data_IF_177635533028
#
_entry.id   IF_177635533028
#
_cell.length_a   1.000
_cell.length_b   1.000
_cell.length_c   1.000
_cell.angle_alpha   90.00
_cell.angle_beta   90.00
_cell.angle_gamma   90.00
#
_symmetry.space_group_name_H-M   'P 1'
#
loop_
_entity.id
_entity.type
_entity.pdbx_description
1 polymer ?
#
# COMPACT_ATOMS: atom_id res chain seq x y z
N UNK A 1 -25.25 -7.02 0.62
CA UNK A 1 -24.19 -6.83 0.11
C UNK A 1 -23.29 -5.36 0.93
N UNK A 2 -23.70 -4.20 0.87
CA UNK A 2 -23.20 -3.18 0.72
C UNK A 2 -23.07 -2.77 2.81
N UNK A 3 -24.21 -3.01 3.50
CA UNK A 3 -23.64 -3.43 4.83
C UNK A 3 -23.11 -4.01 5.31
N UNK A 4 -22.48 -4.96 4.74
CA UNK A 4 -21.83 -6.32 5.48
C UNK A 4 -19.87 -5.33 5.20
N UNK A 5 -19.97 -4.50 4.34
CA UNK A 5 -18.79 -4.37 3.35
C UNK A 5 -18.22 -2.81 4.18
N UNK A 6 -19.63 -1.85 4.58
CA UNK A 6 -19.28 -0.18 4.74
C UNK A 6 -18.55 -0.72 5.81
N UNK A 7 -18.85 -1.12 7.05
CA UNK A 7 -17.59 -1.10 8.18
C UNK A 7 -16.45 -1.07 7.98
N UNK A 8 -15.86 -1.96 6.80
CA UNK A 8 -14.13 -2.29 6.43
C UNK A 8 -14.39 -0.97 5.49
N UNK A 9 -15.32 -0.76 4.64
CA UNK A 9 -14.82 0.61 3.73
C UNK A 9 -14.35 1.63 4.64
N UNK A 10 -15.28 1.79 5.56
CA UNK A 10 -15.42 3.02 6.63
C UNK A 10 -13.83 3.10 7.22
N UNK A 11 -13.37 2.08 7.67
CA UNK A 11 -11.80 2.27 8.17
C UNK A 11 -11.33 2.31 6.86
N UNK A 12 -11.28 1.24 5.36
CA UNK A 12 -9.97 1.80 4.62
C UNK A 12 -10.31 3.21 4.28
N UNK A 13 -11.08 3.26 3.90
CA UNK A 13 -11.50 4.98 3.43
C UNK A 13 -10.78 5.95 4.41
N UNK A 14 -10.92 6.25 5.49
CA UNK A 14 -10.12 6.94 6.89
C UNK A 14 -8.98 7.16 6.51
N UNK A 15 -8.04 5.72 6.63
CA UNK A 15 -7.00 4.92 6.98
C UNK A 15 -6.30 5.53 5.56
N UNK A 16 -6.96 4.76 4.57
CA UNK A 16 -6.38 5.57 3.26
C UNK A 16 -5.90 6.84 2.77
N UNK A 17 -7.14 7.71 2.94
CA UNK A 17 -6.87 9.24 3.05
C UNK A 17 -5.71 9.76 3.93
N UNK A 18 -5.24 9.36 5.11
CA UNK A 18 -4.07 9.78 5.68
C UNK A 18 -2.78 9.28 5.37
N UNK A 19 -3.16 7.90 5.18
CA UNK A 19 -1.89 7.32 4.81
C UNK A 19 -0.78 7.71 3.06
N UNK A 20 -1.65 8.22 2.66
CA UNK A 20 -1.56 8.89 1.04
C UNK A 20 -0.49 9.89 1.57
N UNK A 21 -0.28 10.74 2.96
CA UNK A 21 0.67 11.61 3.21
C UNK A 21 1.63 10.62 4.55
N UNK A 22 2.06 9.52 4.12
CA UNK A 22 2.58 8.78 5.10
C UNK A 22 4.15 9.28 5.43
N UNK A 23 5.21 9.51 4.03
CA UNK A 23 5.97 10.12 4.38
C UNK A 23 6.03 11.47 5.36
N UNK A 24 5.21 12.56 4.38
CA UNK A 24 5.07 13.78 5.43
C UNK A 24 4.93 13.65 6.48
N UNK A 25 3.87 12.47 6.79
CA UNK A 25 3.16 13.02 8.42
C UNK A 25 4.18 12.01 9.25
N UNK A 26 5.44 11.32 8.70
CA UNK A 26 6.28 10.63 9.82
C UNK A 26 7.26 11.50 9.74
N UNK A 27 7.82 12.71 9.00
CA UNK A 27 8.32 13.52 8.99
C UNK A 27 8.08 14.89 10.22
N UNK A 28 6.38 15.16 9.85
CA UNK A 28 6.01 16.15 11.08
C UNK A 28 6.10 15.97 12.14
N UNK A 29 5.77 13.96 12.20
CA UNK A 29 5.54 13.87 13.70
C UNK A 29 6.59 13.07 14.45
N UNK A 30 8.16 12.71 13.41
CA UNK A 30 8.92 11.86 14.09
C UNK A 30 10.37 13.24 13.61
N UNK A 31 10.54 13.82 13.71
CA UNK A 31 11.63 14.92 13.05
C UNK A 31 13.00 14.34 14.27
N UNK A 32 12.80 14.15 15.25
CA UNK A 32 14.14 13.39 15.58
C UNK A 32 14.36 12.09 15.53
N UNK A 33 13.59 11.12 14.21
CA UNK A 33 14.50 9.61 13.45
C UNK A 33 14.30 10.26 12.22
N UNK A 34 13.67 11.03 11.51
CA UNK A 34 13.80 11.28 10.20
C UNK A 34 14.74 12.48 9.86
N UNK A 35 14.60 13.27 10.72
CA UNK A 35 16.15 14.13 10.30
C UNK A 35 17.67 13.53 11.24
N UNK A 36 18.91 13.94 10.41
CA UNK A 36 20.19 13.77 11.03
C UNK A 36 20.20 15.00 11.94
N UNK A 37 20.83 14.30 13.16
CA UNK A 37 21.15 15.13 14.52
C UNK A 37 22.37 16.36 14.27
N UNK A 38 22.88 15.66 13.42
CA UNK A 38 24.15 16.74 12.73
C UNK A 38 23.88 17.69 12.25
N UNK A 39 22.37 17.98 11.76
CA UNK A 39 22.09 19.19 10.71
C UNK A 39 22.82 19.16 10.02
N UNK A 40 23.12 21.01 9.22
CA UNK A 40 23.90 21.44 8.42
C UNK A 40 25.02 21.01 8.60
N UNK A 41 25.69 20.47 9.39
CA UNK A 41 27.00 20.11 9.61
C UNK A 41 27.44 18.97 8.74
N UNK A 42 26.73 18.11 8.20
CA UNK A 42 26.61 17.31 7.08
C UNK A 42 26.82 18.45 5.50
N UNK A 43 26.47 19.61 5.63
CA UNK A 43 26.39 20.40 4.49
C UNK A 43 28.09 21.35 4.73
N UNK A 44 28.27 21.26 5.44
CA UNK A 44 29.52 22.01 6.03
C UNK A 44 30.46 21.56 6.04
N UNK A 45 31.07 20.45 5.52
CA UNK A 45 31.76 19.33 5.43
C UNK A 45 32.70 17.79 5.83
N UNK A 46 31.29 17.10 6.89
CA UNK A 46 31.38 16.13 7.08
C UNK A 46 31.49 14.64 6.12
N UNK A 47 31.70 14.59 5.83
CA UNK A 47 31.90 13.24 4.62
C UNK A 47 30.32 12.30 5.62
N UNK A 48 29.74 11.50 4.98
CA UNK A 48 28.75 10.66 5.30
C UNK A 48 29.34 9.41 5.46
N UNK A 49 29.18 8.22 6.78
CA UNK A 49 30.08 7.20 6.97
C UNK A 49 29.78 6.17 6.06
N UNK A 50 30.67 5.18 5.73
CA UNK A 50 29.93 4.15 4.62
C UNK A 50 28.81 3.38 5.39
N UNK A 51 27.82 3.28 4.34
CA UNK A 51 26.67 2.79 4.94
C UNK A 51 26.85 1.18 5.44
N UNK A 52 27.45 0.65 4.76
CA UNK A 52 27.92 -0.67 5.39
C UNK A 52 28.69 -1.09 6.32
N UNK A 53 29.65 0.57 6.68
CA UNK A 53 30.34 0.32 8.26
C UNK A 53 29.50 -0.06 9.30
N UNK A 54 28.38 1.17 8.76
CA UNK A 54 27.26 1.71 9.95
C UNK A 54 26.43 0.36 9.88
N UNK A 55 26.29 -0.61 8.94
CA UNK A 55 25.52 -2.15 9.27
C UNK A 55 25.83 -2.56 10.24
N UNK A 56 27.52 -3.00 10.19
CA UNK A 56 27.74 -3.38 10.60
C UNK A 56 28.05 -3.41 12.32
N UNK A 57 27.90 -1.63 12.37
CA UNK A 57 28.13 -1.27 13.64
C UNK A 57 27.14 -1.57 14.22
N UNK A 58 25.01 -1.45 13.74
CA UNK A 58 24.37 -2.12 13.90
C UNK A 58 24.18 -3.26 14.65
N UNK A 59 24.50 -4.09 13.71
CA UNK A 59 24.57 -5.87 14.12
C UNK A 59 25.30 -5.94 15.40
N UNK A 60 27.01 -5.61 15.54
CA UNK A 60 27.58 -5.66 16.61
C UNK A 60 27.25 -5.18 18.04
N UNK A 61 26.00 -3.96 17.92
CA UNK A 61 25.52 -3.50 18.95
C UNK A 61 24.68 -4.78 19.55
N UNK A 62 24.12 -4.84 18.60
CA UNK A 62 22.75 -5.95 18.85
C UNK A 62 22.75 -7.05 17.88
N UNK A 63 23.93 -8.63 18.59
CA UNK A 63 23.60 -9.43 17.51
C UNK A 63 22.37 -10.36 17.67
N UNK A 64 20.94 -9.75 18.00
CA UNK A 64 20.06 -10.38 17.98
C UNK A 64 19.26 -10.56 17.10
N UNK A 65 19.93 -9.22 15.64
CA UNK A 65 19.24 -8.65 14.43
C UNK A 65 20.18 -8.64 13.33
N UNK A 66 19.94 -8.48 12.27
CA UNK A 66 20.41 -8.86 11.19
C UNK A 66 19.90 -7.58 10.71
N UNK A 67 20.93 -7.01 9.85
CA UNK A 67 20.01 -5.55 8.86
C UNK A 67 19.97 -6.24 7.63
N UNK A 68 18.53 -6.34 7.36
CA UNK A 68 17.82 -6.35 6.02
C UNK A 68 17.87 -5.29 4.72
N UNK A 69 17.73 -4.09 5.94
CA UNK A 69 17.56 -3.24 4.71
C UNK A 69 18.90 -1.99 4.51
N UNK A 70 19.37 -1.88 3.36
CA UNK A 70 20.41 -0.21 3.36
C UNK A 70 20.09 0.98 2.97
N UNK A 71 19.53 1.78 3.42
CA UNK A 71 19.50 3.41 2.71
C UNK A 71 20.98 3.83 2.05
N UNK A 72 21.15 3.45 0.83
CA UNK A 72 22.22 4.03 0.74
C UNK A 72 22.24 5.10 -0.59
N UNK A 73 21.08 6.08 -0.47
CA UNK A 73 20.95 7.61 -0.91
C UNK A 73 20.15 7.99 -0.20
N UNK A 74 20.44 8.57 1.01
CA UNK A 74 19.52 8.82 1.79
C UNK A 74 19.29 10.91 1.41
N UNK A 75 18.28 11.31 1.14
CA UNK A 75 17.36 12.73 1.09
C UNK A 75 18.77 13.92 2.03
N UNK A 76 19.02 14.76 1.70
CA UNK A 76 19.84 15.44 2.28
C UNK A 76 19.11 16.35 3.32
N UNK A 77 19.88 16.08 4.81
CA UNK A 77 19.46 16.50 5.79
C UNK A 77 18.94 15.39 6.54
N UNK A 78 18.53 13.76 5.94
CA UNK A 78 17.53 13.14 5.99
C UNK A 78 18.44 12.08 7.47
N UNK A 79 18.14 10.98 8.28
CA UNK A 79 18.93 10.29 8.58
C UNK A 79 18.86 8.84 7.80
N UNK A 80 19.55 7.73 8.18
CA UNK A 80 19.60 6.73 7.63
C UNK A 80 18.57 5.69 8.34
N UNK A 81 17.61 5.40 7.62
CA UNK A 81 16.37 4.16 7.94
C UNK A 81 17.04 3.16 7.77
N UNK A 82 17.81 1.98 8.91
CA UNK A 82 17.91 0.79 8.51
C UNK A 82 16.59 0.01 8.94
N UNK A 83 16.52 -1.12 7.89
CA UNK A 83 15.69 -2.06 8.34
C UNK A 83 16.53 -3.20 8.79
N UNK A 84 15.87 -3.90 9.97
CA UNK A 84 16.17 -5.43 10.54
C UNK A 84 15.51 -6.46 11.05
N UNK A 85 15.87 -7.71 10.67
CA UNK A 85 14.96 -8.75 11.02
C UNK A 85 16.13 -9.47 12.08
N UNK A 86 15.43 -10.19 13.18
CA UNK A 86 15.80 -10.88 14.29
C UNK A 86 16.22 -11.74 13.47
N UNK A 87 17.65 -12.34 14.19
CA UNK A 87 19.04 -13.45 14.45
C UNK A 87 18.11 -13.93 15.10
N UNK A 88 18.18 -15.66 14.56
CA UNK A 88 18.11 -17.23 15.49
C UNK A 88 19.14 -17.26 16.46
N UNK A 89 18.28 -17.00 17.75
CA UNK A 89 19.13 -17.65 18.87
C UNK A 89 19.21 -18.72 18.71
N UNK A 90 20.84 -19.23 18.65
CA UNK A 90 21.59 -20.20 18.61
C UNK A 90 21.41 -21.57 19.77
N UNK A 91 21.05 -20.96 21.13
CA UNK A 91 20.47 -21.57 22.39
C UNK A 91 19.15 -22.62 22.36
N UNK A 92 17.93 -22.01 21.42
CA UNK A 92 16.77 -22.08 21.78
C UNK A 92 16.47 -22.25 20.23
N UNK A 93 16.94 -22.13 19.07
CA UNK A 93 16.51 -22.83 17.85
C UNK A 93 15.47 -21.42 17.19
N UNK A 94 14.90 -20.92 17.98
CA UNK A 94 13.69 -19.20 17.87
C UNK A 94 14.83 -18.43 17.47
N UNK A 95 13.89 -17.45 16.53
CA UNK A 95 13.84 -16.29 16.46
C UNK A 95 14.21 -15.11 18.02
N UNK A 96 14.81 -14.42 18.05
CA UNK A 96 14.58 -13.54 18.99
C UNK A 96 13.61 -12.77 18.67
N UNK A 97 13.52 -11.64 19.62
CA UNK A 97 12.03 -10.76 19.24
C UNK A 97 12.94 -9.38 20.41
N UNK A 98 13.44 -8.40 19.04
CA UNK A 98 14.59 -7.61 19.65
C UNK A 98 13.01 -6.31 20.07
N UNK A 99 12.07 -6.46 19.47
CA UNK A 99 10.59 -5.55 19.83
C UNK A 99 11.34 -4.13 19.00
N UNK A 100 11.65 -3.82 18.12
CA UNK A 100 11.80 -3.10 16.84
C UNK A 100 12.43 -4.01 15.58
N UNK A 101 12.02 -3.12 14.61
CA UNK A 101 12.89 -3.74 13.31
C UNK A 101 13.11 -2.38 11.91
N UNK A 102 13.11 -0.89 12.56
CA UNK A 102 13.89 -0.21 12.52
C UNK A 102 14.81 0.58 12.83
N UNK A 103 16.16 1.06 12.53
CA UNK A 103 17.31 1.66 13.77
C UNK A 103 17.81 3.04 12.73
N UNK A 104 17.39 4.33 13.28
CA UNK A 104 17.57 5.24 12.74
C UNK A 104 19.31 5.44 13.10
N UNK A 105 19.74 5.97 12.05
CA UNK A 105 21.43 6.35 12.16
C UNK A 105 21.79 7.75 11.90
N UNK A 106 22.10 8.78 12.59
CA UNK A 106 23.09 9.93 12.02
C UNK A 106 24.10 9.51 10.71
N UNK A 107 24.00 10.19 9.08
CA UNK A 107 25.21 9.67 8.49
C UNK A 107 26.38 10.24 9.07
N UNK A 108 26.46 11.11 9.46
CA UNK A 108 27.83 12.21 10.07
C UNK A 108 28.36 11.44 11.09
N UNK A 109 27.64 11.46 12.59
CA UNK A 109 28.40 10.70 13.37
C UNK A 109 28.57 9.39 13.56
N UNK A 110 27.69 8.71 12.93
CA UNK A 110 27.25 7.10 13.27
C UNK A 110 26.24 7.10 14.69
N UNK A 111 25.99 7.66 15.13
CA UNK A 111 25.00 7.89 16.46
C UNK A 111 23.46 7.42 15.68
N UNK A 112 23.34 6.29 16.58
CA UNK A 112 22.16 6.00 16.89
C UNK A 112 21.09 6.65 17.29
N UNK A 113 20.49 7.46 16.65
CA UNK A 113 19.39 8.34 17.04
C UNK A 113 18.08 7.84 17.32
N UNK A 114 17.54 6.54 17.22
CA UNK A 114 16.33 5.94 17.59
C UNK A 114 16.17 4.63 17.55
N UNK A 115 14.85 3.74 17.40
CA UNK A 115 14.62 2.82 16.94
C UNK A 115 13.06 2.36 17.49
N UNK A 116 12.22 2.05 16.33
CA UNK A 116 10.80 1.91 16.36
C UNK A 116 10.60 0.22 15.56
N UNK A 117 9.24 -0.24 16.43
CA UNK A 117 8.47 -1.25 15.47
C UNK A 117 8.16 -0.39 14.49
N UNK A 118 8.08 -0.53 12.86
CA UNK A 118 7.42 0.11 12.22
C UNK A 118 6.15 -1.14 12.12
N UNK A 119 4.29 -1.08 12.26
CA UNK A 119 3.68 -1.51 11.89
C UNK A 119 3.15 -2.13 13.30
N UNK A 120 3.89 -1.79 14.60
CA UNK A 120 3.39 -2.11 16.16
C UNK A 120 1.89 -2.03 15.92
N UNK A 121 0.96 -2.88 16.66
CA UNK A 121 -0.36 -2.92 17.13
C UNK A 121 -0.57 -2.31 18.19
N UNK A 122 0.48 -2.59 18.90
CA UNK A 122 0.34 -1.38 20.68
C UNK A 122 1.92 -1.77 21.17
N UNK A 123 2.38 -0.45 21.67
CA UNK A 123 1.67 0.74 21.78
C UNK A 123 1.41 1.55 20.58
N UNK A 124 0.69 2.44 20.64
CA UNK A 124 0.36 3.28 19.63
C UNK A 124 0.72 4.86 20.20
N UNK A 125 1.93 4.86 19.78
CA UNK A 125 3.08 5.91 20.15
C UNK A 125 3.03 7.39 18.61
N UNK A 126 3.62 8.22 18.65
CA UNK A 126 3.82 9.03 18.18
C UNK A 126 4.81 8.49 16.71
N UNK A 127 5.83 7.27 17.22
CA UNK A 127 6.48 6.68 16.34
C UNK A 127 5.97 5.87 15.26
N UNK A 128 4.82 5.29 16.10
CA UNK A 128 4.13 4.14 15.30
C UNK A 128 3.04 4.23 14.49
N UNK A 129 2.47 5.72 14.88
CA UNK A 129 0.83 5.41 14.76
C UNK A 129 0.50 5.88 13.07
N UNK A 130 1.54 6.48 11.87
CA UNK A 130 1.80 6.50 10.43
C UNK A 130 1.60 4.89 9.91
N UNK A 131 2.46 4.10 10.56
CA UNK A 131 3.03 2.64 10.62
C UNK A 131 1.54 1.67 10.62
N UNK A 132 1.13 1.79 12.12
CA UNK A 132 0.03 1.85 12.42
C UNK A 132 -1.63 2.14 11.63
N UNK A 133 -1.63 2.84 11.05
CA UNK A 133 -2.31 3.14 10.23
C UNK A 133 -2.11 2.19 9.34
N UNK A 134 -1.67 2.40 8.12
CA UNK A 134 -1.18 1.93 7.24
C UNK A 134 -1.28 0.18 7.15
N UNK A 135 -0.64 -0.50 8.20
CA UNK A 135 -1.28 -1.71 8.40
C UNK A 135 -2.69 -2.21 8.76
N UNK A 136 -3.23 -1.48 9.42
CA UNK A 136 -4.95 -1.18 9.83
C UNK A 136 -5.26 -0.99 8.17
N UNK A 137 -4.93 -0.68 7.42
CA UNK A 137 -5.34 0.21 5.98
C UNK A 137 -5.40 -1.57 5.06
N UNK A 138 -4.64 -2.33 5.10
CA UNK A 138 -4.49 -3.51 4.24
C UNK A 138 -4.84 -4.72 5.10
N UNK A 139 -4.78 -4.57 6.50
CA UNK A 139 -4.96 -6.16 7.13
C UNK A 139 -5.32 -5.85 8.36
N UNK A 140 -6.16 -4.54 9.05
CA UNK A 140 -7.23 -4.67 9.90
C UNK A 140 -5.64 -5.00 11.17
N UNK A 141 -4.89 -5.14 11.41
CA UNK A 141 -4.26 -6.03 12.47
C UNK A 141 -4.91 -7.30 12.43
N UNK A 142 -5.59 -7.84 11.85
CA UNK A 142 -5.45 -9.23 12.05
C UNK A 142 -4.38 -9.92 12.38
N UNK A 143 -4.04 -10.76 13.63
CA UNK A 143 -3.35 -11.29 13.75
C UNK A 143 -2.99 -12.81 13.20
N UNK A 144 -1.66 -13.28 13.06
CA UNK A 144 -1.50 -14.47 12.00
C UNK A 144 -2.11 -15.66 13.39
N UNK A 145 -2.92 -16.37 12.55
CA UNK A 145 -3.88 -17.75 13.08
C UNK A 145 -3.26 -18.71 12.51
N UNK A 146 -3.57 -20.09 13.15
CA UNK A 146 -3.26 -21.48 12.47
C UNK A 146 -1.80 -21.36 11.57
N UNK A 147 -0.76 -20.53 11.80
CA UNK A 147 0.22 -21.03 10.84
C UNK A 147 0.36 -19.60 9.45
N UNK A 148 -1.19 -19.13 9.63
CA UNK A 148 -1.20 -18.00 8.29
C UNK A 148 -1.45 -16.62 8.85
N UNK A 149 -0.63 -15.53 8.41
CA UNK A 149 -0.42 -14.38 9.12
C UNK A 149 -1.36 -13.42 7.87
N UNK A 150 -1.69 -13.95 7.11
CA UNK A 150 -2.54 -13.52 6.02
C UNK A 150 -4.03 -13.11 5.68
N UNK A 151 -4.28 -13.66 7.21
CA UNK A 151 -6.28 -13.68 7.37
C UNK A 151 -7.06 -12.37 7.46
N UNK A 152 -6.18 -11.07 7.45
CA UNK A 152 -6.75 -9.49 7.33
C UNK A 152 -6.59 -9.22 6.11
N UNK A 153 -5.51 -9.39 5.31
CA UNK A 153 -5.24 -9.13 3.82
C UNK A 153 -6.65 -10.22 2.93
N UNK A 154 -6.65 -11.59 2.69
CA UNK A 154 -7.55 -11.96 2.59
C UNK A 154 -9.40 -11.21 2.92
N UNK A 155 -9.16 -11.41 4.06
CA UNK A 155 -10.30 -10.41 4.64
C UNK A 155 -10.42 -9.26 3.63
N UNK A 156 -9.86 -8.40 3.60
CA UNK A 156 -10.08 -7.15 2.75
C UNK A 156 -9.79 -7.22 1.45
N UNK A 157 -9.01 -8.10 0.68
CA UNK A 157 -9.12 -8.73 -0.67
C UNK A 157 -10.64 -9.13 -0.72
N UNK A 158 -11.40 -9.90 -0.04
CA UNK A 158 -12.65 -10.65 -0.44
C UNK A 158 -13.73 -9.37 -0.58
N UNK A 159 -13.58 -8.28 0.75
CA UNK A 159 -14.32 -7.00 0.98
C UNK A 159 -14.58 -5.83 -0.83
N UNK A 160 -12.43 -5.54 -1.10
CA UNK A 160 -12.85 -5.03 -2.36
C UNK A 160 -13.25 -6.15 -3.47
N UNK A 161 -13.25 -6.97 -3.82
CA UNK A 161 -14.20 -7.99 -4.94
C UNK A 161 -15.43 -8.07 -4.56
N UNK A 162 -16.32 -7.64 -3.44
CA UNK A 162 -17.01 -7.31 -3.29
C UNK A 162 -17.96 -5.82 -3.40
N UNK A 163 -16.36 -5.07 -3.63
CA UNK A 163 -16.97 -3.64 -3.16
C UNK A 163 -16.79 -3.28 -5.43
N UNK A 164 -16.00 -3.66 -5.94
CA UNK A 164 -15.76 -3.62 -7.36
C UNK A 164 -17.33 -4.27 -7.82
N UNK A 165 -17.56 -5.53 -7.42
CA UNK A 165 -19.13 -5.82 -8.05
C UNK A 165 -20.03 -4.77 -7.72
N UNK A 166 -20.05 -3.93 -6.24
CA UNK A 166 -21.13 -3.38 -5.95
C UNK A 166 -21.01 -1.66 -6.73
N UNK A 167 -19.92 -1.86 -7.28
CA UNK A 167 -19.81 -0.25 -7.87
C UNK A 167 -20.69 -0.79 -9.31
N UNK A 168 -20.89 -1.64 -9.91
CA UNK A 168 -21.84 -2.08 -10.80
C UNK A 168 -22.93 -2.37 -10.83
N UNK A 169 -23.37 -2.90 -9.69
CA UNK A 169 -24.81 -2.75 -9.59
C UNK A 169 -24.92 -1.42 -8.80
N UNK A 170 -24.34 -0.71 -7.93
CA UNK A 170 -24.56 0.79 -7.56
C UNK A 170 -25.11 1.85 -8.63
N UNK A 171 -24.18 2.15 -9.50
CA UNK A 171 -24.31 2.52 -11.10
C UNK A 171 -25.46 2.21 -11.35
N UNK A 172 -26.05 1.32 -11.79
CA UNK A 172 -27.28 0.12 -12.34
C UNK A 172 -28.44 1.21 -11.29
N UNK A 173 -28.59 0.74 -10.39
CA UNK A 173 -29.30 1.34 -9.62
C UNK A 173 -29.85 3.25 -9.12
N UNK A 174 -28.69 3.15 -9.99
CA UNK A 174 -29.06 5.19 -10.71
C UNK A 174 -29.95 5.14 -11.76
N UNK A 175 -29.61 4.02 -12.93
CA UNK A 175 -30.58 4.44 -14.13
C UNK A 175 -31.85 4.41 -13.84
N UNK A 176 -32.78 5.22 -14.73
CA UNK A 176 -33.69 5.33 -14.82
C UNK A 176 -34.57 3.97 -15.36
N UNK A 177 -35.64 4.05 -14.19
CA UNK A 177 -36.45 2.47 -15.05
C UNK A 177 -37.32 3.29 -16.84
N UNK A 178 -36.98 1.60 -17.42
CA UNK A 178 -37.35 1.82 -18.44
C UNK A 178 -39.13 2.45 -18.64
N UNK A 179 -39.32 3.74 -19.51
CA UNK A 179 -41.02 3.63 -19.94
C UNK A 179 -41.74 2.44 -20.49
N UNK A 180 -42.97 2.34 -20.28
CA UNK A 180 -43.56 1.53 -20.73
C UNK A 180 -44.42 2.33 -21.60
N UNK A 181 -43.92 2.38 -22.72
CA UNK A 181 -44.70 3.11 -23.86
C UNK A 181 -46.31 2.20 -23.95
N UNK A 182 -47.20 2.82 -24.00
CA UNK A 182 -48.27 2.99 -23.86
C UNK A 182 -48.73 3.70 -25.29
N UNK A 183 -49.72 3.39 -25.84
CA UNK A 183 -50.33 3.98 -27.51
C UNK A 183 -50.68 5.51 -26.94
N UNK A 184 -51.48 5.68 -25.75
CA UNK A 184 -51.89 7.36 -25.39
C UNK A 184 -51.07 8.14 -24.51
N UNK A 185 -49.36 7.64 -24.47
CA UNK A 185 -48.81 8.96 -23.37
C UNK A 185 -48.00 9.83 -24.54
N UNK A 186 -48.45 11.10 -24.31
CA UNK A 186 -47.37 12.03 -24.50
C UNK A 186 -45.86 11.89 -24.42
N UNK A 187 -45.06 12.31 -25.41
CA UNK A 187 -43.67 11.73 -25.35
C UNK A 187 -43.17 12.31 -24.05
N UNK A 188 -42.48 11.05 -23.64
CA UNK A 188 -42.41 11.30 -22.32
C UNK A 188 -40.63 12.05 -22.43
N UNK A 189 -40.30 12.49 -21.02
CA UNK A 189 -38.59 12.98 -21.18
C UNK A 189 -37.68 12.19 -21.55
N UNK A 190 -36.86 12.34 -22.40
CA UNK A 190 -35.74 11.74 -22.83
C UNK A 190 -34.89 10.84 -21.42
N UNK A 191 -34.05 9.89 -21.81
CA UNK A 191 -33.25 9.14 -21.01
C UNK A 191 -32.30 10.45 -20.33
N UNK A 192 -32.01 11.09 -20.44
CA UNK A 192 -30.88 11.94 -19.90
C UNK A 192 -31.66 13.25 -19.03
N UNK A 193 -32.72 13.44 -19.37
CA UNK A 193 -33.79 14.29 -18.48
C UNK A 193 -34.44 13.43 -17.19
N UNK A 194 -34.65 12.21 -17.41
CA UNK A 194 -35.01 11.07 -16.65
C UNK A 194 -33.63 11.05 -15.43
N UNK A 195 -32.59 10.73 -16.23
CA UNK A 195 -31.14 10.49 -14.91
C UNK A 195 -30.78 11.57 -14.40
N UNK A 196 -30.41 12.90 -15.57
CA UNK A 196 -30.53 14.07 -14.65
C UNK A 196 -30.57 14.23 -13.20
N UNK A 197 -32.03 13.85 -12.04
CA UNK A 197 -32.14 14.14 -10.91
C UNK A 197 -31.57 12.88 -10.04
N UNK A 198 -30.38 11.97 -10.48
CA UNK A 198 -29.58 11.50 -9.65
C UNK A 198 -27.94 11.81 -9.56
N UNK A 199 -27.45 12.96 -9.94
CA UNK A 199 -26.47 13.96 -10.61
C UNK A 199 -26.52 15.15 -9.23
N UNK A 200 -27.86 15.55 -8.66
CA UNK A 200 -28.22 16.73 -7.97
C UNK A 200 -28.77 15.79 -6.53
N UNK A 201 -28.16 16.92 -5.69
CA UNK A 201 -28.27 17.11 -4.48
C UNK A 201 -29.06 18.17 -4.18
N UNK A 202 -30.85 17.66 -3.54
CA UNK A 202 -31.85 18.48 -3.34
C UNK A 202 -31.19 18.95 -1.84
N UNK A 203 -30.76 20.29 -1.67
CA UNK A 203 -30.52 20.81 -0.11
C UNK A 203 -31.71 21.17 0.41
N UNK A 204 -32.76 21.80 0.12
CA UNK A 204 -34.37 22.26 0.47
C UNK A 204 -34.90 20.90 0.90
N UNK A 205 -34.24 19.50 1.18
CA UNK A 205 -35.80 18.53 1.13
C UNK A 205 -35.43 17.94 2.56
N UNK A 206 -36.03 17.32 2.89
CA UNK A 206 -35.74 16.51 4.24
C UNK A 206 -34.46 15.82 4.17
N UNK A 207 -34.16 15.85 5.81
CA UNK A 207 -32.79 14.88 5.98
C UNK A 207 -31.96 13.88 5.61
N UNK A 208 -33.14 13.00 5.45
CA UNK A 208 -33.11 11.75 4.62
C UNK A 208 -33.04 12.16 3.36
N UNK A 209 -34.00 12.60 2.75
CA UNK A 209 -33.44 13.16 1.12
C UNK A 209 -32.63 13.22 0.51
N UNK A 210 -31.41 14.13 1.94
CA UNK A 210 -30.39 14.56 1.34
C UNK A 210 -29.67 13.89 1.67
N UNK A 211 -29.48 12.82 2.94
CA UNK A 211 -28.54 11.77 2.67
C UNK A 211 -28.74 10.42 1.67
N UNK A 212 -29.63 10.49 1.32
CA UNK A 212 -30.13 9.81 0.05
C UNK A 212 -29.18 10.23 -1.43
N UNK A 213 -29.28 11.52 -1.70
CA UNK A 213 -28.80 12.25 -2.93
C UNK A 213 -27.55 12.52 -2.91
N UNK A 214 -26.55 12.48 -1.03
CA UNK A 214 -25.84 12.54 -0.98
C UNK A 214 -24.86 11.10 -1.25
N UNK A 215 -25.53 10.34 -0.83
CA UNK A 215 -24.98 8.87 -1.14
C UNK A 215 -25.21 8.31 -2.70
N UNK A 216 -26.15 9.09 -3.39
CA UNK A 216 -26.26 8.54 -5.13
C UNK A 216 -25.11 9.35 -5.69
N UNK A 217 -25.79 10.86 -5.69
CA UNK A 217 -24.53 11.63 -6.62
C UNK A 217 -22.77 11.79 -6.48
N UNK A 218 -22.92 11.39 -4.98
CA UNK A 218 -21.38 11.39 -4.57
C UNK A 218 -20.34 9.66 -5.42
N UNK A 219 -21.37 8.69 -5.29
CA UNK A 219 -21.09 7.36 -6.00
C UNK A 219 -21.29 7.70 -6.97
N UNK A 220 -22.23 8.31 -7.95
CA UNK A 220 -21.98 8.45 -9.57
C UNK A 220 -20.57 9.57 -9.92
N UNK A 221 -20.49 10.65 -9.15
CA UNK A 221 -19.36 11.76 -9.54
C UNK A 221 -18.26 11.17 -9.05
N UNK A 222 -18.01 10.35 -8.64
CA UNK A 222 -16.26 9.46 -8.57
C UNK A 222 -16.55 7.67 -8.93
N UNK A 223 -17.68 7.75 -9.88
CA UNK A 223 -17.57 6.00 -9.45
C UNK A 223 -16.74 5.41 -10.48
N UNK A 224 -15.89 6.27 -11.40
CA UNK A 224 -14.48 5.62 -12.10
C UNK A 224 -13.88 5.69 -11.27
N UNK A 225 -13.20 6.63 -10.01
CA UNK A 225 -12.42 6.60 -9.25
C UNK A 225 -12.62 5.49 -8.24
N UNK A 226 -13.52 5.10 -7.48
CA UNK A 226 -14.18 4.34 -6.72
C UNK A 226 -13.82 3.06 -7.60
N UNK A 227 -14.33 2.67 -8.59
CA UNK A 227 -14.00 1.29 -9.02
C UNK A 227 -12.87 0.86 -9.38
N UNK A 228 -11.72 1.89 -10.03
CA UNK A 228 -10.16 2.03 -9.99
C UNK A 228 -9.93 1.52 -8.62
N UNK A 229 -10.03 2.21 -7.72
CA UNK A 229 -9.62 1.68 -5.88
C UNK A 229 -9.89 0.67 -5.65
N UNK A 230 -11.26 0.44 -6.03
CA UNK A 230 -12.35 -1.09 -5.63
C UNK A 230 -11.03 -1.95 -5.91
N UNK A 231 -10.67 -2.58 -7.43
CA UNK A 231 -10.45 -3.00 -8.49
C UNK A 231 -8.74 -3.07 -8.18
N UNK A 232 -7.90 -2.26 -7.99
CA UNK A 232 -6.88 -2.42 -7.57
C UNK A 232 -6.48 -2.76 -6.07
N UNK A 233 -7.45 -2.54 -4.84
CA UNK A 233 -7.10 -2.64 -3.34
C UNK A 233 -7.49 -4.53 -3.82
N UNK A 234 -8.55 -5.69 -4.77
CA UNK A 234 -8.59 -6.81 -4.63
C UNK A 234 -7.07 -7.12 -5.25
N UNK A 235 -6.37 -6.83 -6.57
CA UNK A 235 -5.71 -7.02 -7.38
C UNK A 235 -4.49 -6.80 -6.44
N UNK A 236 -4.12 -6.04 -5.24
CA UNK A 236 -2.70 -6.05 -4.95
C UNK A 236 -2.89 -6.62 -3.47
N UNK A 237 -4.10 -6.89 -2.39
CA UNK A 237 -4.51 -7.66 -1.58
C UNK A 237 -4.65 -8.97 -1.91
N UNK A 238 -4.90 -9.86 -3.23
CA UNK A 238 -5.12 -10.91 -3.56
C UNK A 238 -3.99 -11.04 -4.53
N UNK A 239 -3.08 -10.49 -4.86
CA UNK A 239 -1.97 -10.65 -5.81
C UNK A 239 -2.20 -12.17 -6.47
N UNK A 240 -0.98 -12.60 -5.52
CA UNK A 240 -0.75 -14.23 -5.80
C UNK A 240 -1.74 -14.86 -5.73
N UNK A 241 -3.20 -15.14 -5.00
CA UNK A 241 -3.82 -16.05 -5.04
C UNK A 241 -5.13 -15.43 -5.90
N UNK A 242 -5.32 -14.61 -6.60
CA UNK A 242 -6.47 -13.80 -7.59
C UNK A 242 -6.10 -13.78 -8.73
N UNK A 243 -5.28 -12.40 -8.70
CA UNK A 243 -5.12 -11.51 -9.11
C UNK A 243 -3.98 -12.10 -10.19
N UNK A 244 -2.84 -12.46 -10.40
CA UNK A 244 -1.72 -13.08 -11.12
C UNK A 244 -1.91 -14.61 -11.45
N UNK A 245 -2.79 -15.12 -11.15
CA UNK A 245 -3.46 -16.25 -12.05
C UNK A 245 -4.45 -16.42 -12.94
N UNK A 246 -4.97 -15.08 -13.14
CA UNK A 246 -5.85 -15.22 -13.70
C UNK A 246 -5.15 -14.26 -14.82
N UNK A 247 -4.26 -13.37 -14.42
CA UNK A 247 -3.71 -12.47 -14.97
C UNK A 247 -2.63 -13.27 -15.88
N UNK A 248 -2.19 -14.51 -15.56
CA UNK A 248 -1.19 -15.17 -16.34
C UNK A 248 -1.77 -16.58 -17.43
N UNK A 249 -2.90 -16.28 -17.39
CA UNK A 249 -4.01 -17.19 -18.25
C UNK A 249 -4.82 -16.59 -19.12
N UNK A 250 -4.73 -14.87 -19.11
CA UNK A 250 -5.15 -14.11 -19.74
C UNK A 250 -3.76 -13.56 -20.92
N UNK A 251 -2.71 -13.04 -20.53
CA UNK A 251 -1.62 -12.85 -21.15
C UNK A 251 -0.43 -12.87 -20.49
N UNK A 252 0.68 -12.72 -20.95
CA UNK A 252 1.96 -13.07 -20.67
C UNK A 252 2.24 -11.85 -19.76
N UNK A 253 2.26 -12.69 -18.32
CA UNK A 253 2.62 -11.78 -17.46
C UNK A 253 4.32 -12.09 -16.79
N UNK A 254 5.26 -11.52 -16.82
CA UNK A 254 6.79 -11.82 -16.14
C UNK A 254 6.83 -12.32 -14.11
N UNK A 255 6.96 -13.33 -14.20
CA UNK A 255 7.15 -13.79 -13.21
C UNK A 255 8.24 -12.78 -12.31
N UNK A 256 8.02 -12.64 -11.10
CA UNK A 256 9.25 -11.66 -10.03
C UNK A 256 9.78 -12.73 -9.64
N UNK A 257 11.66 -12.22 -9.84
CA UNK A 257 12.19 -13.57 -8.64
C UNK A 257 11.54 -14.18 -7.27
N UNK A 258 10.51 -13.41 -6.72
CA UNK A 258 9.52 -14.15 -5.23
C UNK A 258 8.74 -14.86 -6.30
N UNK A 259 7.66 -14.85 -7.35
CA UNK A 259 6.94 -15.99 -7.58
C UNK A 259 7.63 -17.26 -7.87
N UNK A 260 9.13 -17.26 -8.27
CA UNK A 260 10.04 -18.06 -8.85
C UNK A 260 10.02 -18.97 -7.47
N UNK A 261 10.12 -18.65 -6.47
CA UNK A 261 10.63 -19.03 -5.35
C UNK A 261 9.65 -19.59 -4.41
N UNK A 262 9.97 -20.43 -3.44
CA UNK A 262 8.84 -20.82 -2.55
C UNK A 262 9.21 -20.02 -1.03
N UNK A 263 8.75 -19.37 -0.08
CA UNK A 263 9.18 -19.00 0.98
C UNK A 263 9.55 -19.90 2.15
N UNK A 264 10.72 -19.52 2.61
CA UNK A 264 11.28 -20.21 3.75
C UNK A 264 10.69 -20.53 4.93
N UNK A 265 10.75 -21.55 5.85
CA UNK A 265 9.49 -21.38 6.96
C UNK A 265 10.07 -20.00 7.93
N UNK A 266 9.04 -19.30 8.32
CA UNK A 266 9.54 -17.75 9.37
C UNK A 266 10.42 -18.31 10.33
N UNK A 267 10.84 -19.30 11.01
CA UNK A 267 11.93 -19.59 12.19
C UNK A 267 12.97 -20.58 11.46
N UNK A 268 12.98 -20.82 10.19
CA UNK A 268 14.10 -21.03 9.32
C UNK A 268 14.63 -20.39 8.11
N UNK A 269 15.06 -18.64 8.41
CA UNK A 269 15.49 -17.98 7.19
C UNK A 269 16.33 -18.74 6.61
N UNK A 270 16.54 -18.42 5.32
CA UNK A 270 17.48 -18.53 4.30
C UNK A 270 18.30 -17.57 5.03
N UNK A 271 20.21 -18.24 5.04
CA UNK A 271 21.39 -17.06 5.33
C UNK A 271 21.67 -16.91 4.25
N UNK A 272 21.95 -15.52 3.71
CA UNK A 272 23.24 -15.54 2.67
C UNK A 272 24.78 -15.90 3.14
N UNK A 273 25.37 -16.70 1.91
CA UNK A 273 26.93 -16.48 1.77
C UNK A 273 27.27 -15.29 1.48
N UNK A 274 26.50 -14.75 0.12
CA UNK A 274 27.18 -13.49 -0.59
C UNK A 274 26.90 -12.28 0.54
N UNK A 275 28.08 -11.52 0.46
CA UNK A 275 27.68 -10.18 1.53
C UNK A 275 27.17 -9.30 0.19
N UNK A 276 26.61 -7.68 1.43
CA UNK A 276 26.00 -6.94 0.48
C UNK A 276 27.28 -6.23 -0.49
N UNK A 277 28.27 -5.84 0.07
CA UNK A 277 29.09 -5.58 -0.37
C UNK A 277 29.47 -6.44 -2.08
N UNK A 278 29.60 -7.72 -2.09
CA UNK A 278 29.74 -8.24 -3.46
C UNK A 278 28.75 -7.84 -4.12
N UNK A 279 27.38 -8.03 -4.18
CA UNK A 279 26.19 -8.18 -4.76
C UNK A 279 26.14 -6.45 -5.03
N UNK A 280 26.43 -5.63 -4.15
CA UNK A 280 26.17 -3.97 -4.67
C UNK A 280 27.08 -4.04 -5.57
N UNK A 281 28.72 -4.58 -5.68
CA UNK A 281 29.32 -4.25 -6.73
C UNK A 281 29.04 -4.59 -8.35
N UNK A 282 28.48 -6.43 -7.89
CA UNK A 282 27.59 -6.95 -9.36
C UNK A 282 26.82 -5.98 -9.71
N UNK A 283 26.21 -5.46 -8.78
CA UNK A 283 24.82 -4.70 -9.19
C UNK A 283 25.04 -3.33 -10.01
N UNK A 284 26.08 -2.44 -9.50
CA UNK A 284 26.56 -1.32 -10.16
C UNK A 284 27.52 -1.57 -11.60
N UNK A 285 28.35 -3.11 -11.52
CA UNK A 285 28.33 -3.17 -12.68
C UNK A 285 27.84 -3.46 -14.00
N UNK A 286 26.26 -4.23 -13.51
CA UNK A 286 25.62 -4.82 -14.26
C UNK A 286 24.52 -3.32 -14.70
N UNK A 287 24.06 -2.13 -13.72
CA UNK A 287 23.36 -1.26 -13.65
C UNK A 287 24.72 -0.52 -15.08
N UNK A 288 25.62 -0.28 -14.70
CA UNK A 288 26.42 0.20 -15.97
C UNK A 288 26.19 -0.25 -17.16
N UNK A 289 26.41 -1.76 -17.72
CA UNK A 289 25.97 -2.35 -18.67
C UNK A 289 24.66 -1.96 -19.39
N UNK A 290 23.61 -1.76 -18.75
CA UNK A 290 22.16 -1.65 -18.90
C UNK A 290 21.89 -0.01 -19.04
N UNK A 291 22.98 0.78 -18.96
CA UNK A 291 23.10 1.92 -19.13
C UNK A 291 21.84 2.74 -18.18
N UNK A 292 22.11 2.36 -16.63
CA UNK A 292 21.20 2.58 -15.80
C UNK A 292 21.75 4.05 -15.37
N UNK A 293 21.55 5.14 -15.40
CA UNK A 293 22.73 6.18 -14.84
C UNK A 293 22.86 6.79 -12.94
N UNK A 294 21.43 6.27 -12.67
CA UNK A 294 20.67 6.25 -11.27
C UNK A 294 21.81 5.50 -10.63
N UNK A 295 22.47 5.85 -8.90
CA UNK A 295 23.22 5.57 -8.06
C UNK A 295 22.23 4.07 -7.51
N UNK A 296 23.56 3.42 -6.89
CA UNK A 296 22.26 2.70 -5.94
C UNK A 296 21.76 3.28 -4.85
N UNK A 297 20.47 3.57 -4.51
CA UNK A 297 19.65 4.05 -3.70
C UNK A 297 19.42 3.36 -2.73
N UNK A 298 19.02 2.28 -2.62
CA UNK A 298 18.76 1.21 -1.76
C UNK A 298 19.18 -0.11 -1.63
N UNK A 299 19.49 -0.77 -1.14
CA UNK A 299 19.54 -2.63 -0.73
C UNK A 299 19.14 -3.14 0.16
N UNK A 300 18.40 -4.43 0.04
CA UNK A 300 17.43 -5.27 0.84
C UNK A 300 18.02 -6.78 0.52
N UNK A 301 18.32 -7.91 1.64
CA UNK A 301 18.02 -9.01 1.75
C UNK A 301 16.95 -9.64 2.07
N UNK A 302 16.35 -10.42 1.96
CA UNK A 302 15.01 -11.30 2.00
C UNK A 302 15.44 -12.61 2.27
N UNK A 303 15.43 -12.87 3.94
CA UNK A 303 16.04 -14.18 4.44
C UNK A 303 14.61 -14.97 3.97
N UNK A 304 13.78 -14.61 3.77
CA UNK A 304 12.56 -15.80 3.61
C UNK A 304 12.46 -16.47 2.03
N UNK A 305 12.98 -15.71 1.28
CA UNK A 305 13.19 -15.77 -0.48
C UNK A 305 14.49 -15.97 -0.89
N UNK A 306 15.65 -15.75 0.74
CA UNK A 306 17.15 -15.72 0.44
C UNK A 306 17.63 -14.66 -1.01
N UNK A 307 17.28 -13.74 -1.16
CA UNK A 307 17.02 -12.72 -2.10
C UNK A 307 17.41 -11.52 -1.94
N UNK A 308 18.58 -10.77 -2.28
CA UNK A 308 19.12 -9.73 -2.53
C UNK A 308 18.09 -8.72 -3.75
N UNK A 309 18.23 -7.45 -3.06
CA UNK A 309 17.33 -6.60 -4.21
C UNK A 309 18.06 -5.28 -4.11
N UNK A 310 18.62 -5.15 -5.37
CA UNK A 310 19.47 -3.05 -5.40
C UNK A 310 18.48 -2.50 -6.03
N UNK A 311 17.94 -1.59 -5.57
CA UNK A 311 16.99 -0.43 -6.36
C UNK A 311 18.09 0.33 -6.72
N UNK A 312 17.81 1.10 -7.87
CA UNK A 312 18.61 2.39 -8.29
C UNK A 312 17.57 3.52 -8.80
N UNK A 313 17.82 4.42 -7.59
CA UNK A 313 17.27 6.00 -7.57
C UNK A 313 18.39 6.60 -6.70
N UNK A 314 18.13 8.29 -7.16
CA UNK A 314 18.93 9.27 -6.66
C UNK A 314 17.84 9.33 -5.47
N UNK A 315 18.51 10.59 -4.65
CA UNK A 315 17.97 10.62 -2.55
C UNK A 315 16.56 11.23 -3.22
N UNK A 316 15.61 10.94 -2.69
CA UNK A 316 14.27 11.29 -2.50
C UNK A 316 13.55 10.53 -3.87
N UNK A 317 13.76 10.10 -4.72
CA UNK A 317 13.10 8.87 -5.80
C UNK A 317 13.45 7.50 -5.49
N UNK A 318 12.81 7.07 -4.51
CA UNK A 318 12.04 5.81 -3.86
C UNK A 318 11.21 5.22 -4.45
N UNK A 319 10.21 6.58 -4.88
CA UNK A 319 9.01 5.90 -5.10
C UNK A 319 8.99 6.03 -7.21
N UNK A 320 10.04 6.14 -7.68
CA UNK A 320 10.26 5.73 -9.12
C UNK A 320 9.27 7.08 -9.40
N UNK A 321 9.52 6.57 -11.07
CA UNK A 321 8.70 6.53 -12.22
C UNK A 321 7.15 6.82 -12.08
N UNK A 322 6.50 7.56 -11.59
CA UNK A 322 4.56 7.82 -11.18
C UNK A 322 4.39 6.74 -10.58
N UNK A 323 5.34 6.49 -9.49
CA UNK A 323 4.62 5.70 -8.41
C UNK A 323 4.95 4.14 -8.52
N UNK A 324 5.34 3.57 -9.54
CA UNK A 324 6.18 2.08 -9.59
C UNK A 324 6.94 1.45 -9.28
N UNK A 325 7.97 2.98 -8.85
CA UNK A 325 9.03 2.56 -8.04
C UNK A 325 10.34 2.05 -9.00
N UNK A 326 11.55 2.45 -8.22
CA UNK A 326 12.79 2.32 -9.23
C UNK A 326 12.99 1.06 -9.70
N UNK A 327 13.88 1.00 -10.71
CA UNK A 327 14.54 0.11 -11.16
C UNK A 327 15.44 -0.72 -10.57
N UNK A 328 15.47 -2.04 -10.33
CA UNK A 328 15.84 -3.08 -9.39
C UNK A 328 16.58 -4.13 -10.18
N UNK A 329 18.07 -4.94 -9.45
CA UNK A 329 18.19 -5.56 -9.43
C UNK A 329 18.34 -6.53 -8.61
N UNK A 330 18.34 -8.15 -9.04
CA UNK A 330 17.50 -9.10 -7.67
C UNK A 330 18.78 -10.43 -7.77
N UNK A 331 19.42 -10.92 -6.95
CA UNK A 331 20.51 -11.70 -6.64
C UNK A 331 20.27 -12.69 -5.92
N UNK A 332 20.37 -14.25 -6.14
CA UNK A 332 20.53 -15.04 -5.42
C UNK A 332 21.40 -14.93 -4.21
N UNK A 333 21.33 -15.24 -3.03
CA UNK A 333 21.53 -14.94 -1.75
C UNK A 333 22.89 -15.79 -1.46
N UNK A 334 22.52 -17.08 -1.89
CA UNK A 334 24.05 -18.11 -1.63
C UNK A 334 24.94 -18.26 -2.94
N UNK A 335 24.17 -17.95 -4.17
CA UNK A 335 25.23 -17.79 -5.18
C UNK A 335 26.14 -16.54 -5.89
N UNK A 336 25.21 -15.25 -5.59
CA UNK A 336 25.34 -14.06 -6.27
C UNK A 336 24.87 -14.10 -8.17
N UNK A 337 24.21 -14.77 -8.48
CA UNK A 337 23.52 -14.88 -9.69
C UNK A 337 22.27 -13.88 -10.03
N UNK A 338 22.50 -13.19 -11.11
CA UNK A 338 21.22 -12.04 -11.17
C UNK A 338 20.94 -13.05 -11.66
N UNK A 339 19.29 -12.71 -10.92
CA UNK A 339 18.34 -13.58 -11.12
C UNK A 339 16.79 -12.87 -11.66
N UNK A 340 16.74 -11.47 -11.83
CA UNK A 340 15.64 -10.90 -12.00
C UNK A 340 16.39 -9.60 -12.58
N UNK A 341 15.77 -8.89 -12.87
CA UNK A 341 15.37 -7.40 -12.80
C UNK A 341 14.32 -6.40 -12.99
N UNK A 342 13.97 -5.64 -12.91
CA UNK A 342 12.70 -5.22 -12.52
C UNK A 342 13.00 -3.44 -13.16
N UNK A 343 12.14 -2.95 -14.20
CA UNK A 343 12.25 -1.65 -14.65
C UNK A 343 10.98 -1.29 -14.65
N UNK A 344 10.53 0.61 -14.69
CA UNK A 344 9.37 0.88 -14.35
C UNK A 344 8.49 0.82 -15.91
N UNK A 345 7.16 0.53 -16.07
CA UNK A 345 6.82 0.92 -17.33
C UNK A 345 7.55 0.16 -18.58
N UNK A 346 8.36 -0.74 -18.20
CA UNK A 346 8.81 -1.39 -19.19
C UNK A 346 8.51 -3.27 -19.20
N UNK A 347 8.02 -3.97 -20.40
CA UNK A 347 7.65 -5.28 -20.28
C UNK A 347 6.55 -5.83 -21.25
N UNK A 348 5.56 -6.30 -21.29
CA UNK A 348 4.91 -6.71 -21.79
C UNK A 348 3.33 -5.35 -21.59
N UNK A 349 2.35 -5.72 -22.24
CA UNK A 349 1.56 -4.73 -21.39
C UNK A 349 0.62 -5.17 -20.70
N UNK A 350 0.64 -6.57 -20.24
CA UNK A 350 0.33 -7.25 -18.93
C UNK A 350 1.04 -6.58 -17.85
N UNK A 351 2.44 -6.94 -18.13
CA UNK A 351 3.32 -6.54 -16.80
C UNK A 351 3.08 -4.71 -16.88
N UNK A 352 2.63 -3.81 -17.91
CA UNK A 352 2.27 -2.71 -17.53
C UNK A 352 0.98 -2.64 -16.65
N UNK A 353 0.08 -3.03 -16.49
CA UNK A 353 -0.67 -3.24 -16.24
C UNK A 353 -0.62 -3.62 -14.67
N UNK A 354 -0.31 -5.02 -14.72
CA UNK A 354 0.76 -5.18 -12.86
C UNK A 354 1.10 -4.13 -12.23
N UNK A 355 2.14 -3.19 -13.44
CA UNK A 355 2.68 -2.04 -12.43
C UNK A 355 2.05 -0.63 -12.10
N UNK A 356 1.15 -0.61 -13.23
CA UNK A 356 -0.10 0.34 -12.61
C UNK A 356 -1.16 -0.01 -11.29
N UNK A 357 -1.20 -1.18 -11.02
CA UNK A 357 -2.10 -2.01 -10.19
C UNK A 357 -2.06 -0.18 -8.82
N UNK A 358 -0.77 -0.50 -8.12
CA UNK A 358 -0.39 0.26 -7.03
C UNK A 358 -0.21 1.57 -7.24
N UNK A 359 0.30 2.71 -8.39
CA UNK A 359 0.13 4.01 -8.65
C UNK A 359 -1.61 4.58 -9.04
N UNK A 360 -2.26 4.13 -9.72
CA UNK A 360 -3.55 3.87 -9.43
C UNK A 360 -4.19 4.28 -7.79
N UNK A 361 -4.03 2.93 -7.33
CA UNK A 361 -4.71 3.07 -5.79
C UNK A 361 -4.03 4.20 -4.70
N UNK A 362 -2.86 3.98 -4.93
CA UNK A 362 -2.55 5.16 -4.03
C UNK A 362 -2.29 6.64 -4.90
N UNK A 363 -2.55 6.76 -6.04
CA UNK A 363 -2.83 8.01 -6.89
C UNK A 363 -1.69 8.67 -7.16
N UNK A 364 -0.62 8.22 -6.99
CA UNK A 364 0.97 8.16 -7.19
C UNK A 364 1.03 8.56 -8.60
N UNK A 365 0.17 8.04 -9.53
CA UNK A 365 0.45 7.96 -11.20
C UNK A 365 0.01 9.30 -11.40
N UNK A 366 -0.83 10.30 -10.80
CA UNK A 366 -0.82 11.75 -10.93
C UNK A 366 0.37 12.46 -10.35
N UNK A 367 1.09 12.00 -9.40
CA UNK A 367 1.87 12.76 -8.15
C UNK A 367 1.25 13.47 -7.17
N UNK A 368 1.19 15.18 -6.76
CA UNK A 368 0.77 15.38 -5.94
C UNK A 368 -1.30 15.42 -6.11
N UNK A 369 -1.24 16.16 -7.36
CA UNK A 369 -2.53 15.75 -7.70
C UNK A 369 -3.37 14.64 -7.65
N UNK A 370 -3.00 13.16 -7.83
CA UNK A 370 -3.74 12.20 -7.38
C UNK A 370 -3.66 12.00 -6.18
N UNK A 371 -2.87 12.19 -5.50
CA UNK A 371 -2.87 11.78 -3.79
C UNK A 371 -4.06 12.77 -3.53
N UNK A 372 -4.18 13.50 -3.57
CA UNK A 372 -4.65 14.54 -3.30
C UNK A 372 -6.05 14.45 -3.81
N UNK A 373 -6.74 13.41 -4.92
CA UNK A 373 -7.76 12.66 -5.32
C UNK A 373 -8.17 11.38 -4.42
N UNK A 374 -7.08 11.27 -4.26
CA UNK A 374 -7.28 9.68 -3.25
C UNK A 374 -7.93 10.00 -2.08
N UNK A 375 -7.17 11.00 -1.80
CA UNK A 375 -7.52 11.34 0.02
C UNK A 375 -8.93 11.74 -0.03
N UNK A 376 -9.56 13.02 -1.02
CA UNK A 376 -10.64 12.47 -1.05
C UNK A 376 -11.56 12.19 -1.12
N UNK A 377 -11.29 11.07 -2.64
CA UNK A 377 -12.14 9.86 -2.26
C UNK A 377 -11.78 8.80 -0.85
N UNK A 378 -11.06 8.56 -0.07
CA UNK A 378 -10.63 7.85 0.98
C UNK A 378 -12.49 8.66 1.78
N UNK A 379 -11.95 9.84 2.28
CA UNK A 379 -13.17 10.44 3.03
C UNK A 379 -14.66 10.03 2.40
N UNK A 380 -14.73 10.39 0.98
CA UNK A 380 -16.08 10.11 0.16
C UNK A 380 -16.46 8.60 0.88
N UNK A 381 -15.53 7.71 0.38
CA UNK A 381 -16.05 6.37 0.91
C UNK A 381 -16.39 6.13 2.48
N UNK A 382 -15.82 6.78 3.26
CA UNK A 382 -16.13 6.67 4.51
C UNK A 382 -17.67 7.31 4.89
N UNK A 383 -17.82 8.63 4.14
CA UNK A 383 -19.02 9.42 4.40
C UNK A 383 -20.37 8.62 3.27
N UNK A 384 -19.67 7.67 1.89
CA UNK A 384 -20.56 6.70 1.72
C UNK A 384 -21.13 5.69 2.45
N UNK A 385 -20.10 5.23 2.86
CA UNK A 385 -20.60 3.69 4.06
C UNK A 385 -21.34 4.17 4.83
N UNK A 386 -21.04 5.84 6.04
CA UNK A 386 -22.30 6.21 6.66
C UNK A 386 -24.09 6.25 6.80
N UNK A 387 -23.59 7.01 4.98
CA UNK A 387 -24.75 7.50 4.34
C UNK A 387 -25.58 5.94 4.18
N UNK A 388 -24.89 5.06 3.58
CA UNK A 388 -25.53 3.85 3.41
C UNK A 388 -25.96 3.04 4.19
N UNK A 389 -25.35 2.63 5.50
CA UNK A 389 -26.19 2.38 7.02
C UNK A 389 -27.67 3.12 7.00
N UNK A 390 -27.32 4.28 7.33
CA UNK A 390 -28.69 5.26 7.27
C UNK A 390 -29.77 4.95 6.47
N UNK A 391 -29.40 5.13 5.16
CA UNK A 391 -30.48 5.24 4.03
C UNK A 391 -30.60 3.10 4.55
N UNK A 392 -30.19 2.26 5.02
CA UNK A 392 -30.50 0.54 5.27
C UNK A 392 -31.20 0.54 6.73
N UNK A 393 -30.80 1.10 7.65
CA UNK A 393 -31.75 1.40 8.59
C UNK A 393 -33.23 2.52 8.51
N UNK A 394 -33.04 3.48 7.79
CA UNK A 394 -34.62 3.37 7.69
C UNK A 394 -35.40 2.89 6.87
N UNK A 395 -34.80 2.26 5.58
CA UNK A 395 -35.48 1.12 5.05
C UNK A 395 -36.17 0.30 6.15
N UNK A 396 -35.01 -0.02 6.79
CA UNK A 396 -35.98 -1.69 7.63
C UNK A 396 -36.42 -0.95 8.87
N UNK A 397 -36.39 -0.16 9.44
CA UNK A 397 -37.07 0.56 10.19
C UNK A 397 -39.07 0.63 9.46
N UNK A 398 -38.92 1.49 8.32
CA UNK A 398 -40.16 1.46 7.66
C UNK A 398 -40.91 -0.15 7.17
N UNK A 399 -39.77 -1.00 6.54
CA UNK A 399 -40.60 -2.40 6.26
C UNK A 399 -41.22 -3.20 7.89
N UNK A 400 -40.48 -2.95 8.58
CA UNK A 400 -41.08 -3.90 9.67
C UNK A 400 -41.92 -2.92 10.61
N UNK A 401 -42.52 -1.51 10.65
CA UNK A 401 -43.58 -0.79 10.99
C UNK A 401 -44.59 -1.13 10.21
N UNK A 402 -44.84 -1.32 8.80
CA UNK A 402 -45.82 -1.74 8.01
C UNK A 402 -46.61 -3.31 8.44
N UNK A 403 -44.95 -4.38 8.58
CA UNK A 403 -45.40 -5.59 8.98
C UNK A 403 -45.98 -5.54 10.37
N UNK A 404 -45.91 -4.63 11.44
CA UNK A 404 -46.42 -4.77 12.93
C UNK A 404 -48.09 -3.89 12.33
N UNK A 405 -48.33 -2.99 11.31
CA UNK A 405 -49.59 -3.17 10.95
C UNK A 405 -50.40 -3.41 10.21
N UNK A 406 -49.91 -4.44 9.65
CA UNK A 406 -50.92 -5.67 9.07
C UNK A 406 -50.81 -6.94 9.64
N UNK A 407 -50.47 -7.60 10.90
CA UNK A 407 -50.42 -8.22 11.81
C UNK A 407 -51.64 -7.40 12.83
#
# INVERSE_FOLDING_TARGET
MGLFIAGFLFVSGVTGAVISWDHELDDVLNPHLMYAQSGDRGAKGGAALPVLDLARQIEARDPRVQVTYLPLAPEPGGALAFGVEPNRDPATGKLFEPHYNQVFIDPVTGAEQGRREWGAVWPITRETFVSFLYVLHYSLHIPEMWGIDRWGIWLLGGVAILWTLDCFVGFYLTLPPRQKTTKTTKAGKGFWARWKPAWVIKTSASAYRINFDIHRAFGLWLWGVLLTVAFTAFSLNLYGEVFYPIMSKVSKVTPSPFDLRKPADHNAPIIATRTYAQVLDSARAEATKRGWKAPAGGAFYSPEYGLYGVAFHAPGGDHGAAGVGPPYLYYDGKTGALVGASQPWVGAPADIFVQAQFPLHSGRILGIPGRVLISLTGVVVAALSVTGVVIWLKKRRARVGRRARAA
#
